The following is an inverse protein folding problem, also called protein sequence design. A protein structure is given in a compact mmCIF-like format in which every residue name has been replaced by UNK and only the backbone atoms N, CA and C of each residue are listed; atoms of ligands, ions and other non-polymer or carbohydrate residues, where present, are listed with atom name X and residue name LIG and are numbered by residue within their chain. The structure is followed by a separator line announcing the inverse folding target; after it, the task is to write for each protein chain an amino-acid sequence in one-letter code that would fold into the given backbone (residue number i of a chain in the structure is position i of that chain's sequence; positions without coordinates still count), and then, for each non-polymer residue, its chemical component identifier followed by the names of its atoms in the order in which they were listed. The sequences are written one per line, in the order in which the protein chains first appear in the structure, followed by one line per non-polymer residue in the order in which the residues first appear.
data_IF_058149635754
#
_entry.id   IF_058149635754
#
_cell.length_a   1.000
_cell.length_b   1.000
_cell.length_c   1.000
_cell.angle_alpha   90.00
_cell.angle_beta   90.00
_cell.angle_gamma   90.00
#
_symmetry.space_group_name_H-M   'P 1'
#
loop_
_entity.id
_entity.type
_entity.pdbx_description
1 polymer ?
#
# COMPACT_ATOMS: atom_id res chain seq x y z
N UNK A 1 5.52 6.80 1.32
CA UNK A 1 4.16 6.14 1.53
C UNK A 1 3.29 6.81 1.25
N UNK A 2 3.18 7.96 1.46
CA UNK A 2 2.20 9.05 0.47
C UNK A 2 1.77 8.64 -0.95
N UNK A 3 2.56 8.04 -1.73
CA UNK A 3 2.17 7.67 -2.93
C UNK A 3 1.05 6.58 -2.98
N UNK A 4 1.86 5.85 -2.05
CA UNK A 4 0.44 4.34 -1.83
C UNK A 4 -0.70 4.63 -1.18
N UNK A 5 -0.92 5.57 0.37
CA UNK A 5 -2.13 6.05 0.14
C UNK A 5 -2.72 6.92 -0.92
N UNK A 6 -2.60 7.39 -1.36
CA UNK A 6 -2.92 8.11 -2.51
C UNK A 6 -3.87 7.31 -3.57
N UNK A 7 -2.85 6.14 -4.44
CA UNK A 7 -3.40 5.11 -4.68
C UNK A 7 -4.60 4.29 -4.29
N UNK A 8 -4.38 3.83 -3.08
CA UNK A 8 -5.58 3.46 -2.46
C UNK A 8 -7.16 4.08 -2.41
N UNK A 9 -6.53 5.55 -1.97
CA UNK A 9 -8.10 6.36 -1.98
C UNK A 9 -8.45 6.20 -3.29
N UNK A 10 -7.79 6.65 -4.19
CA UNK A 10 -8.42 6.94 -5.99
C UNK A 10 -8.95 5.53 -6.72
N UNK A 11 -7.89 4.20 -6.25
CA UNK A 11 -8.59 2.96 -6.68
C UNK A 11 -9.97 2.18 -6.00
N UNK A 12 -9.45 2.36 -4.50
CA UNK A 12 -10.38 1.78 -3.87
C UNK A 12 -12.03 2.19 -3.08
N UNK A 13 -11.60 3.68 -3.64
CA UNK A 13 -12.61 4.81 -2.87
C UNK A 13 -12.51 4.66 -1.19
N UNK A 14 -11.26 4.15 -0.90
CA UNK A 14 -11.12 4.79 0.93
C UNK A 14 -10.85 6.02 1.02
N UNK A 15 -11.78 6.08 2.14
CA UNK A 15 -10.89 7.32 3.06
C UNK A 15 -9.96 7.22 3.47
N UNK A 16 -9.14 8.49 3.98
CA UNK A 16 -8.23 8.23 4.84
C UNK A 16 -7.57 7.51 5.69
N UNK A 17 -8.46 7.46 6.69
CA UNK A 17 -8.60 6.26 8.06
C UNK A 17 -8.36 4.99 7.19
N UNK A 18 -9.34 4.67 6.28
CA UNK A 18 -9.60 3.02 6.35
C UNK A 18 -8.01 2.68 5.24
N UNK A 19 -7.67 3.89 4.22
CA UNK A 19 -5.90 3.55 3.51
C UNK A 19 -5.31 3.35 4.36
N UNK A 20 -4.89 4.23 5.48
CA UNK A 20 -4.15 4.12 7.08
C UNK A 20 -4.03 2.74 7.43
N UNK A 21 -5.35 1.96 7.68
CA UNK A 21 -5.65 1.12 8.32
C UNK A 21 -5.06 0.00 7.47
N UNK A 22 -5.33 -0.13 5.73
CA UNK A 22 -4.59 -1.09 5.05
C UNK A 22 -2.85 -0.83 4.76
N UNK A 23 -2.59 0.24 4.95
CA UNK A 23 -1.37 0.18 5.36
C UNK A 23 -0.66 -0.15 6.45
N UNK A 24 -1.13 0.18 7.40
CA UNK A 24 -0.66 -0.04 8.71
C UNK A 24 -0.49 -1.73 8.62
N UNK A 25 -1.87 -2.51 8.52
CA UNK A 25 -1.61 -4.18 8.55
C UNK A 25 -0.84 -5.05 7.57
N UNK A 26 -1.19 -4.48 6.10
CA UNK A 26 -0.57 -5.00 4.49
C UNK A 26 0.22 -4.46 4.16
N UNK A 27 1.14 -3.61 4.74
CA UNK A 27 2.07 -3.24 3.77
C UNK A 27 2.90 -3.72 4.28
N UNK A 28 4.44 -4.32 3.11
CA UNK A 28 5.64 -4.91 3.46
C UNK A 28 6.66 -3.91 3.41
N UNK A 29 7.71 -3.85 4.30
CA UNK A 29 8.47 -2.89 3.82
C UNK A 29 9.73 -3.50 3.77
N UNK A 30 10.19 -3.91 1.68
CA UNK A 30 10.91 -4.79 1.18
C UNK A 30 12.30 -3.68 0.78
N UNK A 31 13.68 -4.15 1.19
CA UNK A 31 14.67 -3.61 0.92
C UNK A 31 15.00 -3.88 -0.71
N UNK A 32 15.32 -2.49 -1.01
CA UNK A 32 14.89 -2.55 -3.24
C UNK A 32 16.40 -3.09 -3.61
N UNK A 33 17.72 -2.61 -2.18
CA UNK A 33 19.38 -2.31 -2.87
C UNK A 33 19.93 -1.86 -1.93
N UNK A 34 20.83 -2.75 -1.48
CA UNK A 34 21.71 -2.41 -0.58
C UNK A 34 23.39 -2.15 -1.13
N UNK A 35 23.72 -1.89 -2.73
CA UNK A 35 24.76 -2.52 -3.16
C UNK A 35 25.30 -1.12 -3.36
N UNK A 36 24.46 -0.07 -3.65
CA UNK A 36 24.59 1.60 -3.75
C UNK A 36 24.72 3.03 -2.83
N UNK A 37 24.79 3.96 -2.85
CA UNK A 37 24.81 5.13 -1.65
C UNK A 37 23.61 5.51 -1.48
N UNK A 38 22.17 4.95 -2.23
CA UNK A 38 20.75 4.95 -2.03
C UNK A 38 20.24 3.47 -1.62
N UNK A 39 20.47 3.13 -0.74
CA UNK A 39 19.82 2.44 -0.22
C UNK A 39 17.84 2.41 0.20
N UNK A 40 17.42 1.67 -1.08
CA UNK A 40 15.82 1.94 -1.52
C UNK A 40 15.35 0.90 -0.63
N UNK A 41 14.27 1.71 0.52
CA UNK A 41 13.08 1.11 0.86
C UNK A 41 11.68 0.96 0.00
N UNK A 42 11.15 -0.12 -0.59
CA UNK A 42 10.00 0.20 -0.98
C UNK A 42 9.18 -0.62 -0.56
N UNK A 43 7.85 -0.15 -0.37
CA UNK A 43 6.49 -0.07 0.64
C UNK A 43 5.56 -1.23 -0.69
N UNK A 44 5.26 -2.48 -0.49
CA UNK A 44 4.88 -3.03 -1.14
C UNK A 44 3.52 -3.64 -0.32
N UNK A 45 2.47 -4.22 -0.88
CA UNK A 45 1.27 -4.83 -0.79
C UNK A 45 1.01 -5.83 -1.37
N UNK A 46 0.33 -7.21 -1.17
CA UNK A 46 0.38 -8.29 -1.83
C UNK A 46 -1.32 -7.57 -2.49
N UNK A 47 -1.60 -7.66 -3.69
CA UNK A 47 -2.82 -7.15 -4.31
C UNK A 47 -4.00 -8.57 -4.25
N UNK A 48 -3.83 -9.23 -3.72
CA UNK A 48 -4.91 -10.36 -3.33
C UNK A 48 -5.52 -10.47 -2.05
N UNK A 49 -4.53 -9.79 -0.97
CA UNK A 49 -5.15 -8.36 -0.04
C UNK A 49 -6.40 -7.53 0.12
N UNK A 50 -6.00 -7.12 -1.31
CA UNK A 50 -6.71 -6.08 -1.75
C UNK A 50 -8.26 -6.55 -2.40
N UNK A 51 -8.50 -7.61 -2.89
CA UNK A 51 -9.52 -8.37 -3.62
C UNK A 51 -11.19 -8.20 -2.87
N UNK A 52 -10.96 -8.57 -1.41
CA UNK A 52 -11.66 -8.16 -0.41
C UNK A 52 -12.55 -6.67 -0.75
N UNK A 53 -11.47 -5.89 -0.58
CA UNK A 53 -12.16 -4.07 -0.75
C UNK A 53 -12.94 -4.05 -2.13
N UNK A 54 -12.33 -4.62 -3.23
CA UNK A 54 -12.57 -4.11 -4.51
C UNK A 54 -14.71 -4.89 -4.61
N UNK A 55 -14.63 -5.59 -3.47
CA UNK A 55 -16.28 -6.29 -3.26
C UNK A 55 -16.94 -5.34 -2.91
N UNK A 56 -16.28 -4.67 -1.60
CA UNK A 56 -17.44 -4.05 -0.76
C UNK A 56 -17.46 -2.55 -1.05
N UNK A 57 -17.50 -2.08 -1.97
CA UNK A 57 -17.99 -0.94 -2.65
C UNK A 57 -19.51 -1.23 -3.55
N UNK A 58 -19.64 -2.18 -3.74
CA UNK A 58 -21.02 -2.29 -4.55
C UNK A 58 -22.25 -2.93 -3.68
#
# INVERSE_FOLDING_TARGET
TANMAQWLTDEYKLTPSEAAQVLGTSAEYKVSEVADRNAGIVLKINKERLKSLASAGK
#
